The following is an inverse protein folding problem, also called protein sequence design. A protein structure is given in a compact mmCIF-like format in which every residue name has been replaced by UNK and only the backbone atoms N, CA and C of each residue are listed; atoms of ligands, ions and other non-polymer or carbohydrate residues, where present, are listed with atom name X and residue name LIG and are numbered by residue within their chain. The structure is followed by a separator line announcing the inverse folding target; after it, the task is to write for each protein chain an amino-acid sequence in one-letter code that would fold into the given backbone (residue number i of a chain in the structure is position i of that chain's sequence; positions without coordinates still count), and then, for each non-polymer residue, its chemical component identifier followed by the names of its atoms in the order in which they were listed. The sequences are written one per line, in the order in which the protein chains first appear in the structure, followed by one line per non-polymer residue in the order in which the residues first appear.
data_IF_098613133637
#
_entry.id   IF_098613133637
#
_cell.length_a   1.000
_cell.length_b   1.000
_cell.length_c   1.000
_cell.angle_alpha   90.00
_cell.angle_beta   90.00
_cell.angle_gamma   90.00
#
_symmetry.space_group_name_H-M   'P 1'
#
loop_
_entity.id
_entity.type
_entity.pdbx_description
1 polymer ?
#
# COMPACT_ATOMS: atom_id res chain seq x y z
N UNK A 1 0.46 9.33 -7.08
CA UNK A 1 0.72 7.72 -6.97
C UNK A 1 2.36 7.75 -6.97
N UNK A 2 2.92 7.19 -5.42
CA UNK A 2 3.95 7.04 -4.98
C UNK A 2 4.12 5.64 -5.90
N UNK A 3 5.51 4.91 -5.86
CA UNK A 3 6.19 3.77 -6.60
C UNK A 3 7.06 3.55 -5.96
N UNK A 4 6.97 2.43 -5.30
CA UNK A 4 7.81 1.44 -4.73
C UNK A 4 8.38 0.24 -5.41
N UNK A 5 10.13 0.33 -5.04
CA UNK A 5 10.47 -1.09 -5.42
C UNK A 5 11.36 -2.07 -4.18
N UNK A 6 11.29 -2.90 -4.59
CA UNK A 6 12.22 -4.08 -3.79
C UNK A 6 13.40 -4.33 -4.18
N UNK A 7 14.22 -4.90 -3.23
CA UNK A 7 15.32 -5.60 -3.52
C UNK A 7 16.97 -4.45 -3.79
N UNK A 8 16.38 -3.42 -3.86
CA UNK A 8 17.60 -2.05 -3.70
C UNK A 8 18.36 -2.32 -2.84
N UNK A 9 19.70 -2.31 -3.15
CA UNK A 9 20.88 -2.04 -2.33
C UNK A 9 22.08 -1.82 -3.10
N UNK A 10 22.85 -0.90 -2.05
CA UNK A 10 24.14 -0.18 -3.05
C UNK A 10 23.74 0.55 -4.06
N UNK A 11 24.40 0.78 -5.19
CA UNK A 11 23.92 1.97 -6.25
C UNK A 11 22.29 1.54 -6.58
N UNK A 12 21.73 0.73 -6.26
CA UNK A 12 20.45 0.88 -6.62
C UNK A 12 19.41 1.35 -5.96
N UNK A 13 19.89 1.56 -4.65
CA UNK A 13 19.27 2.42 -3.51
C UNK A 13 19.51 3.73 -3.91
N UNK A 14 20.65 4.27 -4.19
CA UNK A 14 21.00 5.89 -4.45
C UNK A 14 20.14 6.25 -6.03
N UNK A 15 19.53 5.03 -6.81
CA UNK A 15 18.68 5.03 -7.98
C UNK A 15 17.44 5.63 -7.51
N UNK A 16 17.16 4.78 -6.24
CA UNK A 16 15.90 4.88 -5.65
C UNK A 16 15.81 6.23 -4.84
N UNK A 17 16.60 6.65 -4.38
CA UNK A 17 16.72 8.13 -4.02
C UNK A 17 16.61 9.19 -4.86
N UNK A 18 17.29 8.96 -5.93
CA UNK A 18 17.59 10.00 -7.33
C UNK A 18 15.83 9.91 -7.96
N UNK A 19 15.18 8.89 -7.81
CA UNK A 19 13.70 8.70 -8.73
C UNK A 19 12.87 9.14 -7.64
N UNK A 20 13.29 9.38 -6.38
CA UNK A 20 12.15 9.76 -5.42
C UNK A 20 11.46 8.52 -5.17
N UNK A 21 11.75 7.15 -5.57
CA UNK A 21 10.90 6.32 -5.46
C UNK A 21 11.10 5.16 -3.76
N UNK A 22 9.28 5.01 -3.65
CA UNK A 22 9.79 3.82 -2.31
C UNK A 22 9.90 2.73 -2.44
N UNK A 23 10.46 2.21 -1.21
CA UNK A 23 11.13 0.56 -0.55
C UNK A 23 9.78 -0.30 -0.46
N UNK A 24 9.66 -1.15 -0.98
CA UNK A 24 8.53 -2.08 -0.03
C UNK A 24 9.68 -3.42 0.56
N UNK A 25 9.84 -2.99 1.65
CA UNK A 25 10.91 -4.15 2.10
C UNK A 25 10.45 -5.40 1.82
N UNK A 26 10.98 -6.26 1.20
CA UNK A 26 10.70 -7.80 1.42
C UNK A 26 11.67 -8.38 2.82
N UNK A 27 10.56 -9.90 2.75
CA UNK A 27 11.10 -10.59 3.64
C UNK A 27 13.20 -10.85 3.15
N UNK A 28 13.67 -11.31 4.34
CA UNK A 28 15.01 -12.09 3.75
C UNK A 28 15.93 -10.97 3.17
N UNK A 29 15.68 -9.96 2.93
CA UNK A 29 16.65 -9.11 2.63
C UNK A 29 17.33 -7.85 3.22
N UNK A 30 18.48 -7.67 3.36
CA UNK A 30 19.04 -6.60 4.03
C UNK A 30 18.50 -5.19 3.84
N UNK A 31 17.94 -4.54 5.14
CA UNK A 31 17.89 -3.42 4.99
C UNK A 31 18.46 -1.78 5.00
N UNK A 32 19.74 -2.06 4.62
CA UNK A 32 20.90 -1.23 5.51
C UNK A 32 20.88 -0.06 4.31
N UNK A 33 20.59 1.14 4.95
CA UNK A 33 20.44 2.74 3.91
C UNK A 33 18.90 2.99 3.77
N UNK A 34 17.99 2.34 4.43
CA UNK A 34 16.76 2.28 4.27
C UNK A 34 15.88 3.44 5.19
N UNK A 35 16.63 3.47 5.84
CA UNK A 35 16.02 4.88 6.93
C UNK A 35 16.95 5.88 6.24
N UNK A 36 17.54 5.90 5.32
CA UNK A 36 17.42 7.56 4.50
C UNK A 36 16.84 7.40 3.20
N UNK A 37 15.97 6.48 3.07
CA UNK A 37 14.86 6.26 2.28
C UNK A 37 13.54 6.89 2.48
N UNK A 38 12.88 7.99 1.45
CA UNK A 38 12.22 8.97 1.84
C UNK A 38 10.67 7.84 1.82
N UNK A 39 10.39 6.88 1.84
CA UNK A 39 9.17 6.01 1.79
C UNK A 39 9.63 4.57 2.02
N UNK A 40 9.19 4.10 3.54
CA UNK A 40 9.14 2.55 3.36
C UNK A 40 8.00 1.59 4.13
N UNK A 41 7.79 1.19 3.25
CA UNK A 41 6.89 0.21 3.40
C UNK A 41 7.10 -1.66 4.07
N UNK A 42 6.55 -2.50 4.72
CA UNK A 42 7.36 -4.03 4.88
C UNK A 42 5.96 -4.52 4.39
N UNK A 43 6.63 -5.70 3.39
CA UNK A 43 5.96 -6.61 2.92
C UNK A 43 5.88 -8.12 3.52
N UNK A 44 4.99 -8.47 3.81
CA UNK A 44 4.84 -10.13 4.67
C UNK A 44 5.21 -11.37 4.28
N UNK A 45 5.72 -11.18 3.34
CA UNK A 45 6.54 -12.05 2.21
C UNK A 45 5.60 -13.56 1.81
N UNK A 46 4.44 -13.34 2.01
CA UNK A 46 3.76 -14.54 1.61
C UNK A 46 3.32 -14.94 0.11
N UNK A 47 3.74 -14.35 -1.10
CA UNK A 47 3.88 -14.41 -1.99
C UNK A 47 4.94 -15.21 -2.22
N UNK A 48 6.31 -14.68 -1.84
CA UNK A 48 7.46 -15.41 -1.79
C UNK A 48 7.43 -17.17 -1.24
N UNK A 49 6.35 -16.83 -0.11
CA UNK A 49 6.62 -18.48 0.74
C UNK A 49 5.90 -19.30 -0.39
N UNK A 50 4.46 -19.18 -0.46
CA UNK A 50 3.13 -19.58 -1.55
C UNK A 50 4.28 -20.02 -2.85
N UNK A 51 4.50 -19.16 -3.78
CA UNK A 51 5.38 -19.41 -4.74
C UNK A 51 6.95 -20.19 -4.55
N UNK A 52 7.26 -21.00 -3.31
CA UNK A 52 7.80 -22.13 -3.22
C UNK A 52 7.45 -23.10 -2.73
N UNK A 53 6.25 -23.30 -2.57
CA UNK A 53 5.85 -24.20 -1.46
C UNK A 53 5.28 -24.31 -0.29
N UNK A 54 5.70 -22.75 0.66
CA UNK A 54 5.95 -22.95 1.80
C UNK A 54 4.75 -22.14 2.62
N UNK A 55 4.17 -22.93 3.93
CA UNK A 55 3.39 -22.15 4.36
C UNK A 55 3.83 -20.27 4.75
N UNK A 56 2.79 -19.59 5.64
CA UNK A 56 3.51 -18.39 5.44
C UNK A 56 4.04 -18.57 7.17
N UNK A 57 5.56 -18.10 7.19
CA UNK A 57 6.05 -18.18 8.48
C UNK A 57 6.12 -17.41 9.56
N UNK A 58 5.28 -17.16 10.20
CA UNK A 58 5.10 -16.04 11.33
C UNK A 58 5.85 -15.65 11.70
N UNK A 59 7.50 -16.64 12.55
CA UNK A 59 8.85 -16.06 12.85
C UNK A 59 9.43 -15.17 12.13
N UNK A 60 9.82 -15.89 10.49
CA UNK A 60 10.49 -14.82 9.52
C UNK A 60 9.55 -13.59 9.62
N UNK A 61 8.50 -13.23 9.46
CA UNK A 61 7.76 -11.64 9.36
C UNK A 61 7.79 -11.05 10.84
N UNK A 62 7.95 -11.72 12.01
CA UNK A 62 8.05 -10.90 13.42
C UNK A 62 9.69 -10.59 13.35
N UNK A 63 10.83 -11.23 12.75
CA UNK A 63 12.16 -10.98 12.18
C UNK A 63 11.99 -9.85 11.16
N UNK A 64 11.48 -9.69 10.79
CA UNK A 64 11.53 -8.98 9.63
C UNK A 64 11.53 -7.32 10.21
N UNK A 65 9.64 -7.37 10.80
CA UNK A 65 9.17 -6.26 11.59
C UNK A 65 10.45 -5.38 12.50
N UNK A 66 10.73 -6.56 13.92
CA UNK A 66 11.82 -6.66 14.58
C UNK A 66 13.55 -5.86 13.70
N UNK A 67 13.59 -6.62 12.60
CA UNK A 67 14.95 -5.71 12.11
C UNK A 67 14.87 -4.81 11.58
N UNK A 68 13.17 -4.06 10.93
CA UNK A 68 13.29 -2.68 10.65
C UNK A 68 13.35 -2.11 11.42
N UNK A 69 12.95 -2.16 12.77
CA UNK A 69 12.72 -1.51 13.95
C UNK A 69 14.32 -0.84 14.64
N UNK A 70 14.79 -1.89 14.53
CA UNK A 70 16.21 -2.27 14.83
C UNK A 70 17.38 -1.43 14.20
N UNK A 71 16.91 -0.97 13.04
CA UNK A 71 17.43 -0.31 12.14
C UNK A 71 17.49 1.07 11.72
N UNK A 72 15.97 1.42 12.71
CA UNK A 72 15.91 3.21 12.63
C UNK A 72 14.76 3.12 11.73
N UNK A 73 14.16 2.08 10.64
CA UNK A 73 13.23 2.89 9.87
C UNK A 73 11.72 3.01 10.07
N UNK A 74 11.81 4.42 9.81
CA UNK A 74 10.24 4.65 9.58
C UNK A 74 9.22 4.02 8.79
N UNK A 75 8.58 3.20 9.22
CA UNK A 75 8.11 2.39 8.53
C UNK A 75 6.32 2.95 8.16
N UNK A 76 6.09 3.24 6.90
CA UNK A 76 4.82 3.85 6.48
C UNK A 76 3.61 2.97 6.84
N UNK A 77 3.42 1.91 6.07
CA UNK A 77 2.94 1.02 6.77
C UNK A 77 3.50 -0.57 6.53
N UNK A 78 2.72 -1.50 6.88
CA UNK A 78 3.12 -2.97 6.98
C UNK A 78 1.92 -3.78 6.46
N UNK A 79 2.01 -4.58 5.18
CA UNK A 79 0.77 -5.51 4.47
C UNK A 79 0.85 -6.34 5.91
N UNK A 80 -0.52 -6.44 5.89
CA UNK A 80 -0.98 -7.31 7.29
C UNK A 80 -0.87 -8.80 6.91
N UNK A 81 -0.44 -10.11 7.29
CA UNK A 81 -0.23 -11.83 7.02
C UNK A 81 -1.43 -12.08 6.30
N UNK A 82 -1.21 -11.98 5.37
CA UNK A 82 -2.30 -12.54 4.02
C UNK A 82 -1.72 -14.29 3.35
N UNK A 83 -2.92 -14.86 2.96
CA UNK A 83 -2.95 -16.16 1.87
C UNK A 83 -2.97 -16.37 0.95
N UNK A 84 -2.03 -16.75 -0.71
CA UNK A 84 -2.48 -16.38 -1.62
C UNK A 84 -3.30 -16.87 -2.21
N UNK A 85 -4.13 -16.77 -3.03
CA UNK A 85 -5.71 -17.48 -3.05
C UNK A 85 -6.50 -18.53 -2.61
N UNK A 86 -7.02 -17.18 -0.97
CA UNK A 86 -7.67 -17.91 -0.14
C UNK A 86 -8.40 -17.27 0.54
N UNK A 87 -9.27 -16.62 -0.06
CA UNK A 87 -10.22 -15.61 0.06
C UNK A 87 -10.72 -15.18 1.56
N UNK A 88 -11.41 -15.78 2.12
CA UNK A 88 -11.95 -15.91 3.40
C UNK A 88 -11.43 -15.50 4.55
N UNK A 89 -10.11 -17.14 4.07
CA UNK A 89 -9.22 -17.41 5.16
C UNK A 89 -8.00 -16.45 5.44
N UNK A 90 -8.00 -15.99 4.20
CA UNK A 90 -6.99 -14.49 4.00
C UNK A 90 -7.44 -13.74 4.94
N UNK A 91 -8.51 -13.30 4.82
CA UNK A 91 -9.25 -12.30 5.89
C UNK A 91 -9.08 -12.48 7.21
N UNK A 92 -9.76 -13.42 7.51
CA UNK A 92 -9.50 -14.07 8.85
C UNK A 92 -7.52 -14.25 9.50
N UNK A 93 -6.90 -14.61 8.80
CA UNK A 93 -5.66 -14.45 9.04
C UNK A 93 -5.22 -12.70 9.35
N UNK A 94 -5.27 -11.86 8.52
CA UNK A 94 -5.15 -10.80 8.56
C UNK A 94 -5.82 -9.99 9.43
N UNK A 95 -6.78 -9.99 9.69
CA UNK A 95 -7.39 -9.73 11.09
C UNK A 95 -7.52 -10.43 12.37
N UNK A 96 -6.55 -11.63 12.58
CA UNK A 96 -6.02 -11.70 13.80
C UNK A 96 -5.09 -11.80 14.23
N UNK A 97 -4.35 -10.85 13.16
CA UNK A 97 -2.61 -10.26 13.29
C UNK A 97 -2.77 -9.00 13.87
N UNK A 98 -3.75 -8.34 12.37
CA UNK A 98 -4.67 -6.83 13.35
C UNK A 98 -5.01 -5.89 14.49
N UNK A 99 -5.84 -7.10 14.89
CA UNK A 99 -6.59 -7.40 16.36
C UNK A 99 -5.50 -8.16 17.45
N UNK A 100 -4.29 -8.45 17.19
CA UNK A 100 -3.24 -9.19 18.24
C UNK A 100 -2.07 -7.99 17.61
N UNK A 101 -1.34 -9.00 17.82
CA UNK A 101 0.56 -8.78 17.59
C UNK A 101 0.02 -6.96 16.73
N UNK A 102 -0.30 -6.96 15.53
CA UNK A 102 -0.21 -5.72 14.70
C UNK A 102 -1.35 -4.39 15.62
N UNK A 103 -1.38 -4.86 16.56
CA UNK A 103 -2.60 -3.83 17.45
C UNK A 103 -2.70 -2.57 16.86
N UNK A 104 -2.64 -1.65 16.25
CA UNK A 104 -2.59 -0.15 16.37
C UNK A 104 -1.59 0.65 15.59
N UNK A 105 -0.86 -0.72 14.66
CA UNK A 105 0.10 -0.49 13.37
C UNK A 105 -1.15 0.52 12.21
N UNK A 106 -0.15 0.80 11.56
CA UNK A 106 -0.37 1.00 9.89
C UNK A 106 -0.65 0.34 8.87
N UNK A 107 -1.48 -0.36 8.99
CA UNK A 107 -1.90 -1.95 7.98
C UNK A 107 -2.42 -1.76 6.81
N UNK A 108 -2.06 -2.39 5.68
CA UNK A 108 -2.64 -2.82 4.79
C UNK A 108 -3.00 -4.21 4.31
N UNK A 109 -4.05 -4.49 4.29
CA UNK A 109 -5.00 -5.04 3.74
C UNK A 109 -5.05 -6.17 2.38
N UNK A 110 -3.94 -7.36 2.41
CA UNK A 110 -4.24 -7.66 1.21
C UNK A 110 -5.65 -8.30 0.17
N UNK A 111 -5.99 -8.01 -0.58
CA UNK A 111 -7.02 -8.23 -1.08
C UNK A 111 -6.98 -8.75 -2.10
N UNK A 112 -7.68 -10.41 -2.45
CA UNK A 112 -7.18 -11.17 -3.49
C UNK A 112 -8.41 -11.90 -4.08
N UNK A 113 -8.30 -12.80 -4.96
CA UNK A 113 -9.14 -13.66 -5.55
C UNK A 113 -10.07 -14.27 -5.05
N UNK A 114 -11.42 -14.50 -4.80
CA UNK A 114 -12.47 -14.45 -4.01
C UNK A 114 -12.79 -13.71 -3.00
N UNK A 115 -12.22 -12.42 -2.68
CA UNK A 115 -13.37 -11.44 -1.53
C UNK A 115 -13.44 -10.38 -2.68
N UNK A 116 -14.53 -10.05 -2.37
CA UNK A 116 -15.34 -8.89 -2.67
C UNK A 116 -15.38 -7.65 -1.75
N UNK A 117 -15.90 -6.40 -2.49
CA UNK A 117 -16.23 -5.27 -1.61
C UNK A 117 -17.16 -5.39 -0.32
N UNK A 118 -18.28 -6.30 -0.38
CA UNK A 118 -19.27 -7.13 0.90
C UNK A 118 -18.86 -7.59 2.05
N UNK A 119 -17.76 -8.28 1.59
CA UNK A 119 -16.73 -8.75 3.27
C UNK A 119 -16.24 -7.94 4.10
N UNK A 120 -16.08 -6.62 3.47
CA UNK A 120 -15.13 -5.62 4.12
C UNK A 120 -15.46 -4.75 4.57
N UNK A 121 -16.61 -5.19 5.84
CA UNK A 121 -17.25 -4.01 6.49
C UNK A 121 -16.34 -3.11 7.47
N UNK A 122 -17.16 -2.07 7.92
CA UNK A 122 -16.64 -1.32 8.86
C UNK A 122 -15.76 -1.14 10.22
N UNK A 123 -15.73 -2.58 10.80
CA UNK A 123 -15.24 -3.40 11.41
C UNK A 123 -13.84 -3.86 11.15
N UNK A 124 -13.56 -4.75 10.23
CA UNK A 124 -12.80 -5.01 9.45
C UNK A 124 -11.75 -3.50 9.01
N UNK A 125 -12.28 -2.43 8.25
CA UNK A 125 -11.49 -1.20 7.83
C UNK A 125 -10.66 -0.53 8.77
N UNK A 126 -11.67 -0.68 10.09
CA UNK A 126 -10.90 0.24 11.60
C UNK A 126 -9.33 -0.09 11.61
N UNK A 127 -9.06 -1.47 11.36
CA UNK A 127 -7.82 -1.84 11.52
C UNK A 127 -6.54 -1.77 10.11
N UNK A 128 -7.18 -1.40 9.33
CA UNK A 128 -6.59 -1.03 7.96
C UNK A 128 -6.36 0.22 7.17
N UNK A 129 -5.21 0.91 7.24
CA UNK A 129 -5.02 2.29 6.52
C UNK A 129 -4.71 2.40 5.23
N UNK A 130 -4.93 1.23 4.49
CA UNK A 130 -4.84 0.59 2.93
C UNK A 130 -5.16 -0.42 2.75
N UNK A 131 -5.48 -0.35 1.55
CA UNK A 131 -6.43 -1.93 1.01
C UNK A 131 -4.81 -1.90 -0.10
N UNK A 132 -4.35 -3.22 -0.20
CA UNK A 132 -3.36 -4.04 -0.97
C UNK A 132 -3.93 -4.58 -2.34
N UNK A 133 -4.67 -4.10 -3.47
CA UNK A 133 -5.12 -4.57 -4.31
C UNK A 133 -3.72 -5.76 -5.04
N UNK A 134 -4.16 -7.02 -4.26
CA UNK A 134 -3.04 -8.12 -4.63
C UNK A 134 -4.40 -9.38 -5.61
N UNK A 135 -3.71 -10.62 -5.63
CA UNK A 135 -4.49 -11.73 -6.73
C UNK A 135 -3.61 -12.01 -8.23
N UNK A 136 -3.99 -12.96 -8.49
CA UNK A 136 -4.06 -12.74 -10.30
C UNK A 136 -4.06 -11.45 -11.02
N UNK A 137 -3.47 -11.56 -12.00
CA UNK A 137 -3.26 -10.19 -13.01
C UNK A 137 -4.82 -9.84 -13.28
N UNK A 138 -5.56 -11.28 -13.79
CA UNK A 138 -6.80 -10.97 -14.20
C UNK A 138 -8.08 -10.32 -13.48
N UNK A 139 -8.17 -10.96 -12.31
CA UNK A 139 -8.79 -10.48 -11.32
C UNK A 139 -8.25 -9.11 -10.80
N UNK A 140 -7.05 -9.12 -10.61
CA UNK A 140 -6.62 -7.58 -10.16
C UNK A 140 -6.84 -6.52 -10.94
N UNK A 141 -6.79 -6.55 -12.56
CA UNK A 141 -7.17 -5.90 -13.25
C UNK A 141 -8.59 -5.56 -13.52
N UNK A 142 -9.04 -6.20 -13.48
CA UNK A 142 -10.68 -6.46 -13.36
C UNK A 142 -11.41 -5.78 -12.31
N UNK A 143 -10.65 -5.83 -10.94
CA UNK A 143 -11.58 -5.30 -10.21
C UNK A 143 -10.78 -4.22 -9.37
N UNK A 144 -9.79 -3.84 -10.22
CA UNK A 144 -8.66 -2.44 -9.23
C UNK A 144 -9.64 -1.55 -9.02
N UNK A 145 -10.04 -1.22 -10.07
CA UNK A 145 -10.51 0.83 -10.11
C UNK A 145 -12.08 0.38 -8.96
N UNK A 146 -12.80 -0.50 -8.80
CA UNK A 146 -13.78 -0.97 -7.95
C UNK A 146 -12.72 -0.94 -6.28
N UNK A 147 -11.65 -1.32 -6.40
CA UNK A 147 -10.80 -1.23 -5.44
C UNK A 147 -10.68 0.42 -4.49
N UNK A 148 -9.73 1.07 -5.65
CA UNK A 148 -9.39 2.31 -5.89
C UNK A 148 -10.97 3.37 -5.10
N UNK A 149 -11.92 2.83 -5.82
CA UNK A 149 -13.01 4.00 -5.76
C UNK A 149 -13.57 3.36 -4.21
N UNK A 150 -13.84 2.08 -3.78
CA UNK A 150 -13.98 1.85 -2.49
C UNK A 150 -13.00 2.31 -1.19
N UNK A 151 -11.85 2.00 -1.61
CA UNK A 151 -10.76 2.67 -0.14
C UNK A 151 -10.61 4.08 -0.02
N UNK A 152 -10.85 4.87 -1.20
CA UNK A 152 -10.82 6.53 -1.03
C UNK A 152 -12.44 6.88 -0.52
N UNK A 153 -13.70 5.93 -0.62
CA UNK A 153 -14.87 6.40 -0.07
C UNK A 153 -15.44 5.89 1.10
N UNK A 154 -14.17 5.32 1.53
CA UNK A 154 -14.10 4.62 3.14
C UNK A 154 -12.59 5.74 3.81
N UNK A 155 -12.25 6.43 3.30
CA UNK A 155 -10.94 7.53 3.74
C UNK A 155 -9.67 6.50 3.77
N UNK A 156 -9.59 5.49 3.11
CA UNK A 156 -8.41 4.53 3.08
C UNK A 156 -7.75 4.96 1.71
N UNK A 157 -6.36 4.45 1.58
CA UNK A 157 -5.73 3.94 0.39
C UNK A 157 -5.44 3.30 -0.03
N UNK A 158 -5.64 3.32 -1.55
CA UNK A 158 -5.22 1.67 -2.52
C UNK A 158 -3.67 1.92 -2.86
N UNK A 159 -3.62 0.59 -2.67
CA UNK A 159 -1.97 0.05 -3.55
C UNK A 159 -2.09 -1.16 -4.21
N UNK A 160 -1.43 -0.84 -5.85
CA UNK A 160 -1.78 -1.99 -6.10
C UNK A 160 -0.83 -2.89 -6.38
N UNK A 161 -0.22 -4.21 -5.97
CA UNK A 161 1.02 -5.08 -6.05
C UNK A 161 1.75 -5.27 -7.96
N UNK A 162 2.32 -5.14 -7.57
CA UNK A 162 3.06 -6.06 -8.91
C UNK A 162 3.17 -5.30 -10.23
N UNK A 163 3.00 -4.33 -10.20
CA UNK A 163 2.57 -3.15 -11.41
C UNK A 163 4.33 -2.55 -12.26
N UNK A 164 4.98 -3.65 -12.43
CA UNK A 164 6.67 -3.77 -13.20
C UNK A 164 6.45 -2.97 -14.63
N UNK A 165 5.26 -3.16 -15.12
CA UNK A 165 5.50 -2.46 -16.61
C UNK A 165 4.71 -1.17 -16.88
N UNK A 166 5.67 -0.57 -17.91
CA UNK A 166 4.88 0.96 -18.35
C UNK A 166 3.34 0.72 -18.49
N UNK A 167 2.88 0.09 -18.84
CA UNK A 167 1.20 -0.40 -19.50
C UNK A 167 -0.11 -0.15 -17.83
N UNK A 168 1.23 -0.78 -17.23
CA UNK A 168 0.27 -1.26 -15.33
C UNK A 168 0.31 0.05 -14.88
N UNK A 169 1.51 0.38 -14.99
CA UNK A 169 1.88 1.59 -13.92
C UNK A 169 1.00 3.39 -15.07
N UNK A 170 0.59 3.23 -16.11
CA UNK A 170 -0.42 3.79 -16.09
C UNK A 170 -1.24 3.42 -16.49
N UNK A 171 -2.22 2.63 -16.38
CA UNK A 171 -3.60 2.01 -15.72
C UNK A 171 -3.92 1.84 -14.05
N UNK A 172 -2.93 1.71 -13.36
CA UNK A 172 -3.29 2.29 -12.30
C UNK A 172 -2.90 3.56 -11.80
N UNK A 173 -2.35 4.91 -12.34
CA UNK A 173 -2.44 5.99 -12.04
C UNK A 173 -3.61 6.44 -12.52
N UNK A 174 -4.50 6.17 -14.09
CA UNK A 174 -5.31 6.25 -14.72
C UNK A 174 -6.64 5.98 -13.53
N UNK A 175 -6.41 5.05 -12.91
CA UNK A 175 -7.44 4.05 -12.06
C UNK A 175 -7.70 5.63 -10.74
N UNK A 176 -6.65 6.03 -10.24
CA UNK A 176 -6.28 7.07 -9.15
C UNK A 176 -5.73 6.30 -7.99
N UNK A 177 -4.54 5.23 -8.25
CA UNK A 177 -3.94 4.30 -7.22
C UNK A 177 -2.98 5.17 -6.44
N UNK A 178 -3.55 5.40 -4.81
CA UNK A 178 -2.58 6.02 -4.22
C UNK A 178 -1.09 6.00 -4.17
N UNK A 179 -0.94 4.10 -4.88
CA UNK A 179 0.59 3.95 -5.05
C UNK A 179 0.95 2.33 -5.42
N UNK A 180 1.65 2.09 -6.19
CA UNK A 180 2.37 0.77 -6.82
C UNK A 180 3.69 0.11 -6.60
N UNK A 181 3.82 -1.17 -6.61
CA UNK A 181 5.09 -1.69 -6.14
C UNK A 181 6.01 -2.53 -7.29
N UNK A 182 6.86 -2.88 -7.81
CA UNK A 182 7.31 -3.84 -8.18
C UNK A 182 9.02 -3.64 -8.20
N UNK A 183 8.76 -5.23 -7.91
CA UNK A 183 10.39 -5.87 -7.92
C UNK A 183 11.10 -5.62 -8.90
N UNK A 184 10.43 -5.38 -10.03
CA UNK A 184 11.20 -5.99 -11.50
C UNK A 184 12.15 -4.94 -11.56
N UNK A 185 11.66 -3.28 -11.31
CA UNK A 185 13.03 -2.28 -11.48
C UNK A 185 14.40 -2.41 -10.99
N UNK A 186 14.16 -2.95 -9.70
CA UNK A 186 15.72 -2.85 -9.07
C UNK A 186 16.00 -3.87 -9.78
N UNK A 187 15.45 -5.34 -9.66
CA UNK A 187 15.60 -6.59 -9.91
C UNK A 187 16.26 -6.67 -11.64
N UNK A 188 15.63 -6.20 -12.38
CA UNK A 188 16.34 -6.20 -13.64
C UNK A 188 17.02 -4.93 -14.39
N UNK A 189 17.32 -4.09 -13.55
CA UNK A 189 17.59 -3.32 -13.70
C UNK A 189 16.65 -1.92 -14.78
N UNK A 190 15.64 -2.45 -14.58
CA UNK A 190 15.01 -1.69 -15.60
C UNK A 190 14.11 -0.05 -15.40
N UNK A 191 15.23 0.54 -15.12
CA UNK A 191 14.89 1.90 -14.69
C UNK A 191 14.10 2.76 -15.98
N UNK A 192 14.57 2.95 -17.14
CA UNK A 192 13.80 3.24 -18.28
C UNK A 192 12.42 3.41 -18.07
N UNK A 193 11.35 2.02 -17.39
CA UNK A 193 10.12 2.07 -17.61
C UNK A 193 9.57 3.06 -16.38
N UNK A 194 10.18 3.37 -15.50
CA UNK A 194 9.78 4.91 -14.87
C UNK A 194 10.06 5.88 -15.07
N UNK A 195 11.32 5.87 -15.63
CA UNK A 195 11.58 7.49 -16.22
C UNK A 195 10.52 7.68 -17.40
N UNK A 196 10.68 6.56 -18.24
CA UNK A 196 9.61 6.75 -19.17
C UNK A 196 8.05 6.94 -18.57
N UNK A 197 7.78 6.77 -17.72
CA UNK A 197 6.21 7.05 -16.99
C UNK A 197 5.90 8.21 -16.63
N UNK A 198 7.55 8.70 -15.80
CA UNK A 198 7.63 10.18 -15.36
C UNK A 198 7.88 11.34 -16.64
N UNK A 199 8.47 10.69 -17.74
CA UNK A 199 8.61 11.95 -18.49
C UNK A 199 7.46 13.31 -18.90
N UNK A 200 5.62 12.35 -18.89
CA UNK A 200 5.11 13.33 -19.46
C UNK A 200 4.08 13.77 -17.75
N UNK A 201 4.73 13.09 -16.44
CA UNK A 201 3.71 13.58 -15.14
C UNK A 201 4.93 14.57 -14.53
N UNK A 202 5.79 14.95 -14.86
CA UNK A 202 6.69 16.75 -14.68
C UNK A 202 6.13 17.88 -14.57
N UNK A 203 4.71 17.56 -15.76
CA UNK A 203 4.16 18.86 -15.28
C UNK A 203 3.21 19.02 -14.24
N UNK A 204 3.58 20.19 -13.71
CA UNK A 204 3.19 20.14 -11.91
C UNK A 204 1.85 20.07 -11.91
N UNK A 205 1.01 18.85 -11.89
CA UNK A 205 -0.27 19.34 -10.69
C UNK A 205 -0.01 19.29 -9.36
N UNK A 206 -0.52 20.06 -8.99
CA UNK A 206 -0.61 20.77 -8.11
C UNK A 206 -1.09 19.87 -6.89
N UNK A 207 -0.08 18.82 -6.40
CA UNK A 207 -0.94 17.71 -5.22
C UNK A 207 -1.06 18.68 -4.18
N UNK A 208 -2.29 19.34 -4.10
CA UNK A 208 -2.86 19.55 -2.54
C UNK A 208 -2.28 18.88 -1.25
N UNK A 209 -1.52 19.77 -0.82
CA UNK A 209 -0.97 19.55 0.72
C UNK A 209 -2.14 18.32 1.28
N UNK A 210 -1.77 17.43 2.15
CA UNK A 210 -2.58 16.47 2.34
C UNK A 210 -3.48 17.42 3.75
N UNK A 211 -4.74 17.36 3.66
CA UNK A 211 -5.48 17.83 4.64
C UNK A 211 -5.06 17.28 5.81
N UNK A 212 -5.41 18.51 6.78
CA UNK A 212 -4.56 17.81 7.75
C UNK A 212 -6.33 17.18 8.47
N UNK A 213 -5.43 16.47 9.71
CA UNK A 213 -6.18 15.57 10.33
C UNK A 213 -7.45 16.94 11.04
N UNK A 214 -7.35 17.92 11.37
CA UNK A 214 -8.31 18.69 12.14
C UNK A 214 -9.33 19.57 11.02
N UNK A 215 -8.71 19.33 9.56
CA UNK A 215 -9.88 19.32 8.69
C UNK A 215 -11.07 17.89 8.65
N UNK A 216 -11.10 17.57 8.94
CA UNK A 216 -11.82 16.10 9.38
C UNK A 216 -13.39 15.90 10.58
N UNK A 217 -13.33 16.73 11.44
CA UNK A 217 -13.50 16.52 13.10
C UNK A 217 -14.39 17.71 13.18
N UNK A 218 -14.77 18.54 12.38
CA UNK A 218 -15.98 19.39 12.72
C UNK A 218 -16.98 19.45 12.02
N UNK A 219 -18.51 18.94 11.53
CA UNK A 219 -19.05 19.36 11.06
C UNK A 219 -19.71 20.92 11.09
N UNK A 220 -19.64 21.79 10.52
CA UNK A 220 -19.94 23.11 10.81
C UNK A 220 -21.27 23.45 11.78
N UNK A 221 -21.28 24.07 12.50
CA UNK A 221 -22.75 23.83 13.03
C UNK A 221 -23.28 24.68 11.95
N UNK A 222 -24.37 23.93 11.76
CA UNK A 222 -25.68 24.39 11.07
C UNK A 222 -26.60 25.54 11.75
N UNK A 223 -25.98 26.54 11.36
CA UNK A 223 -26.59 28.21 11.74
C UNK A 223 -28.08 28.21 11.06
N UNK A 224 -29.39 27.89 11.58
CA UNK A 224 -31.01 27.74 11.40
C UNK A 224 -31.13 29.30 11.70
N UNK A 225 -31.44 29.86 10.14
CA UNK A 225 -31.84 31.07 10.35
C UNK A 225 -32.63 31.51 11.66
N UNK A 226 -33.07 32.53 12.64
CA UNK A 226 -34.16 32.58 13.33
C UNK A 226 -35.16 33.01 12.51
N UNK A 227 -36.03 33.19 13.02
CA UNK A 227 -37.48 33.57 12.15
C UNK A 227 -38.03 34.77 12.35
N UNK A 228 -37.56 35.50 11.29
CA UNK A 228 -37.83 36.85 10.84
C UNK A 228 -39.82 37.00 12.02
N UNK A 229 -39.56 37.97 12.91
CA UNK A 229 -40.71 37.72 13.57
C UNK A 229 -41.63 39.11 12.74
N UNK A 230 -42.79 38.63 12.37
CA UNK A 230 -43.31 39.73 11.33
C UNK A 230 -44.05 40.76 12.98
N UNK A 231 -43.47 41.71 12.34
CA UNK A 231 -44.80 43.11 12.83
C UNK A 231 -44.51 44.05 12.07
#
# INVERSE_FOLDING_TARGET
MVIYTAHAGGEKLEKVKELGLGILASIGRGMKGYKDVYRVALDNGAFSFWSRGFPFLSSVFRKHIIDAHKAGIKVEWIVAPDMVGKGQESLELSMAWATSELKGARLALAVQDGITLQDINSYVLNHFTTIFVGGTADWKWKTAKDWVNFSHNNGKHCHIGRCGTLKYLEDAYKMGADSVDSSSFARNDSWHIIEEFMKDKTKPNKVPPPRSYADRLIPKPRIVPLPRGKK
#
